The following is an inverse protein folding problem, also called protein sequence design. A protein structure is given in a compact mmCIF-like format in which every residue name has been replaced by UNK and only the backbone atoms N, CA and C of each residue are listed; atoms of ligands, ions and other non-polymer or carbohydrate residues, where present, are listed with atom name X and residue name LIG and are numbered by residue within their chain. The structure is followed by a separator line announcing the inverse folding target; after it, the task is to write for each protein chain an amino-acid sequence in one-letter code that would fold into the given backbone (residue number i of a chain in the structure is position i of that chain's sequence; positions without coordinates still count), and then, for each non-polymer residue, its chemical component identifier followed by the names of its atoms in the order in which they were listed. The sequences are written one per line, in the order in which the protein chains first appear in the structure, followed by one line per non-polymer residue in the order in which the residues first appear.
data_IF_860196804877
#
_entry.id   IF_860196804877
#
_cell.length_a   1.000
_cell.length_b   1.000
_cell.length_c   1.000
_cell.angle_alpha   90.00
_cell.angle_beta   90.00
_cell.angle_gamma   90.00
#
_symmetry.space_group_name_H-M   'P 1'
#
loop_
_entity.id
_entity.type
_entity.pdbx_description
1 polymer ?
#
# COMPACT_ATOMS: atom_id res chain seq x y z
N UNK A 1 11.33 -11.92 -14.03
CA UNK A 1 11.87 -10.41 -14.30
C UNK A 1 12.34 -10.10 -13.11
N UNK A 2 13.15 -9.59 -12.93
CA UNK A 2 14.29 -8.68 -11.91
C UNK A 2 13.24 -7.86 -11.45
N UNK A 3 12.35 -8.16 -10.05
CA UNK A 3 11.20 -7.20 -9.45
C UNK A 3 12.40 -6.06 -9.08
N UNK A 4 13.60 -6.21 -8.19
CA UNK A 4 14.18 -5.17 -8.23
C UNK A 4 14.85 -4.38 -9.61
N UNK A 5 15.19 -4.77 -10.38
CA UNK A 5 15.36 -3.75 -12.02
C UNK A 5 13.71 -3.13 -12.31
N UNK A 6 13.07 -3.66 -12.15
CA UNK A 6 11.87 -3.22 -12.29
C UNK A 6 11.30 -1.87 -11.33
N UNK A 7 11.75 -1.80 -9.96
CA UNK A 7 11.64 -0.91 -9.09
C UNK A 7 13.18 0.22 -9.22
N UNK A 8 13.93 0.03 -9.71
CA UNK A 8 15.19 0.65 -10.02
C UNK A 8 14.86 1.37 -11.51
N UNK A 9 13.95 1.15 -12.32
CA UNK A 9 13.73 2.03 -13.59
C UNK A 9 12.31 2.38 -12.98
N UNK A 10 11.74 2.79 -12.10
CA UNK A 10 10.60 3.30 -11.32
C UNK A 10 11.66 4.30 -10.39
N UNK A 11 12.72 4.51 -10.51
CA UNK A 11 13.66 5.63 -9.68
C UNK A 11 13.53 5.27 -8.05
N UNK A 12 13.38 4.27 -7.70
CA UNK A 12 13.22 3.76 -6.57
C UNK A 12 14.95 3.74 -5.81
N UNK A 13 15.00 4.09 -4.61
CA UNK A 13 16.01 3.86 -3.79
C UNK A 13 16.72 2.44 -3.85
N UNK A 14 17.59 1.59 -3.35
CA UNK A 14 17.90 0.58 -3.69
C UNK A 14 17.36 -0.50 -2.24
N UNK A 15 18.16 0.57 -1.20
CA UNK A 15 17.68 -0.08 -0.02
C UNK A 15 15.82 -0.32 0.57
N UNK A 16 15.31 1.08 -0.58
CA UNK A 16 13.63 0.96 -0.02
C UNK A 16 13.39 -0.36 -1.09
N UNK A 17 13.76 -0.34 -1.87
CA UNK A 17 13.14 -1.61 -2.81
C UNK A 17 13.45 -3.11 -1.41
N UNK A 18 14.82 -2.73 -1.34
CA UNK A 18 15.23 -4.09 -0.39
C UNK A 18 14.80 -4.30 1.05
N UNK A 19 14.55 -3.64 1.81
CA UNK A 19 13.41 -3.03 3.18
C UNK A 19 12.04 -3.46 2.62
N UNK A 20 11.56 -3.31 1.65
CA UNK A 20 10.02 -3.42 1.39
C UNK A 20 9.50 -4.57 0.61
N UNK A 21 10.37 -4.79 -0.38
CA UNK A 21 9.99 -6.18 -1.58
C UNK A 21 10.86 -6.82 -1.42
N UNK A 22 9.84 -8.75 -1.01
CA UNK A 22 10.54 -9.82 -1.16
C UNK A 22 10.23 -10.68 -2.30
N UNK A 23 10.91 -11.81 -2.57
CA UNK A 23 10.74 -12.68 -3.64
C UNK A 23 9.90 -13.22 -3.06
N UNK A 24 9.17 -14.26 -3.71
CA UNK A 24 8.15 -15.15 -2.97
C UNK A 24 8.03 -16.03 -4.28
N UNK A 25 7.93 -17.39 -3.82
CA UNK A 25 7.96 -18.77 -4.98
C UNK A 25 7.57 -20.07 -3.70
N UNK A 26 7.04 -20.86 -5.32
CA UNK A 26 6.01 -21.81 -4.45
C UNK A 26 5.14 -22.19 -3.41
N UNK A 27 5.32 -22.27 -1.86
CA UNK A 27 3.88 -22.22 -1.16
C UNK A 27 3.83 -20.93 -0.69
N UNK A 28 5.01 -20.28 -0.56
CA UNK A 28 5.27 -18.99 0.00
C UNK A 28 4.24 -17.70 -0.58
N UNK A 29 3.94 -17.51 -1.75
CA UNK A 29 2.34 -16.61 -1.89
C UNK A 29 1.61 -16.52 -1.07
N UNK A 30 1.37 -18.17 -0.84
CA UNK A 30 -0.13 -18.24 0.10
C UNK A 30 -0.35 -18.02 0.96
N UNK A 31 0.97 -17.94 1.82
CA UNK A 31 1.04 -18.03 3.27
C UNK A 31 1.24 -16.66 3.25
N UNK A 32 0.95 -15.33 2.44
CA UNK A 32 1.29 -14.13 2.52
C UNK A 32 -0.41 -13.54 1.96
N UNK A 33 -0.87 -14.24 0.99
CA UNK A 33 -1.88 -13.79 0.46
C UNK A 33 -3.49 -14.62 1.12
N UNK A 34 -3.13 -15.46 2.22
CA UNK A 34 -4.47 -16.64 2.15
C UNK A 34 -4.44 -16.42 3.71
N UNK A 35 -3.94 -15.64 4.12
CA UNK A 35 -4.27 -15.57 6.11
C UNK A 35 -5.73 -15.52 6.54
N UNK A 36 -6.59 -14.47 5.80
CA UNK A 36 -7.96 -14.47 6.65
C UNK A 36 -8.83 -15.70 6.68
N UNK A 37 -9.29 -15.52 7.92
CA UNK A 37 -10.25 -16.54 8.59
C UNK A 37 -11.49 -16.69 7.78
N UNK A 38 -12.07 -15.80 7.13
CA UNK A 38 -12.82 -16.08 6.46
C UNK A 38 -13.33 -16.73 4.97
N UNK A 39 -11.75 -16.80 4.74
CA UNK A 39 -11.70 -18.11 3.63
C UNK A 39 -12.50 -19.23 3.90
N UNK A 40 -12.97 -19.71 2.74
CA UNK A 40 -14.10 -21.16 2.72
C UNK A 40 -12.57 -21.98 2.68
N UNK A 41 -13.13 -22.78 4.04
CA UNK A 41 -12.18 -24.44 4.61
C UNK A 41 -13.36 -25.19 4.20
N UNK A 42 -12.79 -26.47 4.12
CA UNK A 42 -12.90 -27.71 4.52
C UNK A 42 -12.99 -28.44 5.83
N UNK A 43 -14.16 -28.97 6.14
CA UNK A 43 -14.15 -29.60 7.65
C UNK A 43 -12.74 -29.65 8.37
N UNK A 44 -11.69 -30.60 7.75
CA UNK A 44 -10.34 -30.70 7.83
C UNK A 44 -9.53 -29.55 7.95
N UNK A 45 -9.96 -28.01 7.86
CA UNK A 45 -9.23 -26.98 7.94
C UNK A 45 -8.59 -26.41 6.95
N UNK A 46 -8.57 -27.04 6.48
CA UNK A 46 -7.34 -27.05 4.74
C UNK A 46 -8.23 -26.15 3.81
N UNK A 47 -7.83 -24.76 3.26
CA UNK A 47 -8.79 -24.05 2.62
C UNK A 47 -8.95 -25.05 1.00
N UNK A 48 -9.98 -24.50 0.77
CA UNK A 48 -11.26 -24.97 -0.15
C UNK A 48 -10.59 -25.26 -1.82
N UNK A 49 -10.33 -26.04 -2.28
CA UNK A 49 -9.96 -26.61 -3.42
C UNK A 49 -10.42 -25.13 -4.53
N UNK A 50 -11.30 -24.62 -4.89
CA UNK A 50 -11.43 -23.94 -5.98
C UNK A 50 -10.47 -22.81 -5.59
N UNK A 51 -10.47 -21.89 -3.54
CA UNK A 51 -9.53 -20.87 -3.88
C UNK A 51 -8.12 -21.21 -4.03
N UNK A 52 -7.60 -23.13 -3.66
CA UNK A 52 -5.98 -22.88 -4.16
C UNK A 52 -5.87 -23.14 -5.93
N UNK A 53 -7.13 -23.77 -6.54
CA UNK A 53 -6.73 -23.42 -7.72
C UNK A 53 -7.03 -21.80 -8.17
N UNK A 54 -7.93 -21.18 -7.75
CA UNK A 54 -7.63 -19.67 -8.27
C UNK A 54 -6.30 -19.10 -7.98
N UNK A 55 -5.58 -19.48 -7.04
CA UNK A 55 -4.14 -18.86 -6.62
C UNK A 55 -3.16 -19.66 -7.10
N UNK A 56 -3.21 -20.72 -7.52
CA UNK A 56 -1.96 -21.82 -8.30
C UNK A 56 -1.42 -20.90 -8.89
N UNK A 57 -1.40 -20.28 -9.66
CA UNK A 57 -0.63 -19.47 -10.52
C UNK A 57 0.44 -19.00 -9.54
N UNK A 58 0.82 -18.18 -8.33
CA UNK A 58 0.99 -17.63 -8.02
C UNK A 58 2.32 -18.20 -7.33
N UNK A 59 2.39 -20.03 -7.24
CA UNK A 59 3.25 -20.86 -7.47
C UNK A 59 4.50 -20.93 -8.62
N UNK A 60 4.35 -19.87 -9.04
CA UNK A 60 5.26 -19.62 -10.66
C UNK A 60 6.25 -18.49 -10.05
N UNK A 61 6.14 -17.91 -8.74
CA UNK A 61 6.72 -17.08 -7.95
C UNK A 61 6.07 -15.82 -8.23
N UNK A 62 7.23 -14.19 -8.45
CA UNK A 62 6.85 -13.36 -8.66
C UNK A 62 7.17 -12.15 -6.88
N UNK A 63 6.84 -11.18 -7.00
CA UNK A 63 7.43 -10.48 -5.84
C UNK A 63 6.51 -9.96 -4.50
N UNK A 64 6.14 -10.00 -3.28
CA UNK A 64 5.27 -9.53 -2.25
C UNK A 64 5.70 -8.10 -2.02
N UNK A 65 5.22 -6.94 -2.04
CA UNK A 65 5.37 -5.62 -1.38
C UNK A 65 4.50 -5.47 0.15
N UNK A 66 4.95 -5.09 0.65
CA UNK A 66 4.16 -4.80 2.08
C UNK A 66 5.07 -3.40 2.82
N UNK A 67 4.75 -2.85 3.52
CA UNK A 67 4.95 -1.59 4.62
C UNK A 67 4.64 -1.71 6.12
N UNK A 68 4.81 -0.68 6.94
CA UNK A 68 4.45 -0.85 8.19
C UNK A 68 2.99 -0.77 8.16
N UNK A 69 2.28 -1.13 9.22
CA UNK A 69 1.13 -0.78 10.03
C UNK A 69 0.91 0.33 10.59
N UNK A 70 0.63 1.32 10.13
CA UNK A 70 0.71 2.57 10.49
C UNK A 70 0.08 2.82 12.17
N UNK A 71 -0.35 2.39 12.25
CA UNK A 71 -1.49 2.23 13.73
C UNK A 71 -1.18 1.60 14.73
N UNK A 72 0.11 0.41 14.68
CA UNK A 72 0.92 -0.39 15.63
C UNK A 72 2.54 0.31 15.50
N UNK A 73 2.85 0.38 14.42
CA UNK A 73 4.30 0.57 14.08
C UNK A 73 4.93 -0.38 13.52
N UNK A 74 4.18 -1.96 13.38
CA UNK A 74 4.61 -3.20 13.47
C UNK A 74 4.40 -3.23 12.23
N UNK A 75 5.39 -4.54 11.53
CA UNK A 75 5.34 -5.15 9.80
C UNK A 75 3.85 -5.36 9.81
N UNK A 76 3.39 -4.34 8.13
CA UNK A 76 2.25 -4.83 7.92
C UNK A 76 1.94 -5.89 7.28
N UNK A 77 0.71 -7.05 7.48
CA UNK A 77 0.54 -8.10 7.54
C UNK A 77 -0.29 -8.17 5.64
N UNK A 78 -0.76 -6.83 5.55
CA UNK A 78 -1.07 -6.56 4.51
C UNK A 78 -0.34 -6.07 2.96
N UNK A 79 -0.27 -6.41 2.51
CA UNK A 79 0.32 -5.76 1.00
C UNK A 79 -0.24 -6.33 -0.49
N UNK A 80 0.96 -6.58 -1.40
CA UNK A 80 0.32 -6.77 -2.49
C UNK A 80 1.23 -7.90 -3.29
N UNK A 81 0.68 -9.22 -3.78
CA UNK A 81 1.68 -9.77 -5.26
C UNK A 81 1.80 -9.23 -6.09
N UNK A 82 2.85 -9.47 -6.92
CA UNK A 82 2.74 -9.15 -8.35
C UNK A 82 3.38 -10.44 -8.93
N UNK A 83 2.50 -11.63 -9.43
CA UNK A 83 2.79 -12.89 -9.67
C UNK A 83 3.39 -12.82 -11.13
N UNK A 84 4.48 -13.64 -11.52
CA UNK A 84 5.47 -13.72 -12.85
C UNK A 84 4.56 -14.12 -13.76
N UNK A 85 3.32 -14.91 -13.48
CA UNK A 85 2.50 -14.72 -14.85
C UNK A 85 0.85 -14.46 -14.00
N UNK A 86 0.41 -13.41 -14.27
CA UNK A 86 -1.05 -12.85 -13.80
C UNK A 86 -2.11 -13.83 -14.78
N UNK A 87 -2.89 -14.24 -13.55
CA UNK A 87 -3.81 -14.64 -14.15
C UNK A 87 -4.91 -13.38 -14.72
N UNK A 88 -6.01 -14.10 -15.70
CA UNK A 88 -7.09 -13.04 -16.41
C UNK A 88 -7.91 -13.43 -15.33
N UNK A 89 -8.33 -11.45 -15.46
CA UNK A 89 -10.16 -11.67 -14.67
C UNK A 89 -11.62 -12.22 -15.04
N UNK A 90 -12.03 -13.00 -14.93
CA UNK A 90 -13.15 -14.20 -15.15
C UNK A 90 -14.37 -13.10 -16.09
N UNK A 91 -14.68 -12.01 -15.67
CA UNK A 91 -15.58 -11.00 -15.84
C UNK A 91 -15.04 -10.14 -17.64
N UNK A 92 -14.06 -10.11 -17.06
CA UNK A 92 -13.35 -9.17 -18.76
C UNK A 92 -11.61 -9.62 -19.45
N UNK A 93 -11.53 -10.60 -19.05
CA UNK A 93 -10.80 -11.75 -19.55
C UNK A 93 -8.98 -10.81 -19.56
N UNK A 94 -8.79 -9.86 -18.36
CA UNK A 94 -8.11 -8.52 -18.23
C UNK A 94 -7.06 -9.25 -17.45
N UNK A 95 -6.16 -9.27 -17.59
CA UNK A 95 -4.48 -9.80 -16.55
C UNK A 95 -4.70 -8.80 -15.08
N UNK A 96 -5.23 -9.81 -14.26
CA UNK A 96 -4.69 -9.16 -13.05
C UNK A 96 -3.01 -8.69 -11.98
N UNK A 97 -2.97 -8.32 -12.58
CA UNK A 97 -1.55 -7.75 -12.61
C UNK A 97 -1.00 -7.68 -10.83
N UNK A 98 -1.61 -7.30 -9.85
CA UNK A 98 -1.57 -7.69 -8.30
C UNK A 98 -2.50 -8.20 -7.70
N UNK A 99 -2.18 -9.23 -6.71
CA UNK A 99 -3.02 -10.01 -6.07
C UNK A 99 -2.98 -9.42 -4.67
N UNK A 100 -3.99 -9.23 -3.88
CA UNK A 100 -4.21 -8.58 -2.72
C UNK A 100 -4.77 -9.84 -1.59
N UNK A 101 -4.54 -9.97 -0.26
CA UNK A 101 -4.56 -10.77 0.55
C UNK A 101 -6.74 -10.83 0.50
N UNK A 102 -7.51 -12.50 0.11
CA UNK A 102 -8.54 -11.89 -0.52
C UNK A 102 -9.44 -11.76 1.18
N UNK A 103 -10.67 -11.04 1.00
CA UNK A 103 -11.27 -10.79 2.29
C UNK A 103 -10.54 -10.18 3.59
N UNK A 104 -10.14 -8.87 2.94
CA UNK A 104 -9.27 -8.25 4.10
C UNK A 104 -9.20 -7.31 3.91
N UNK A 105 -9.71 -6.17 4.47
CA UNK A 105 -9.58 -4.42 4.09
C UNK A 105 -8.25 -4.66 3.70
N UNK A 106 -8.58 -3.35 2.48
CA UNK A 106 -7.31 -2.93 1.75
C UNK A 106 -6.77 -1.52 2.60
N UNK A 107 -5.28 -1.90 2.82
CA UNK A 107 -4.23 -1.21 3.60
C UNK A 107 -3.81 -0.28 2.85
N UNK A 108 -2.83 0.56 3.34
CA UNK A 108 -1.85 1.55 2.51
C UNK A 108 -0.84 0.50 2.70
N UNK A 109 0.16 1.80 1.62
CA UNK A 109 1.65 1.08 1.36
C UNK A 109 2.50 1.98 1.92
N UNK A 110 2.83 1.91 3.58
CA UNK A 110 3.50 2.78 4.27
C UNK A 110 4.72 2.20 4.11
N UNK A 111 5.66 2.33 3.69
CA UNK A 111 6.96 1.86 3.07
C UNK A 111 7.80 2.49 4.18
N UNK A 112 9.12 1.07 4.55
CA UNK A 112 9.99 1.30 5.42
C UNK A 112 10.82 2.41 4.59
N UNK A 113 11.51 3.11 5.44
CA UNK A 113 12.39 4.39 4.41
C UNK A 113 13.43 3.73 5.20
N UNK A 114 15.04 3.87 4.82
CA UNK A 114 15.93 3.67 4.82
C UNK A 114 16.42 5.27 5.80
N UNK A 115 17.32 4.81 6.64
CA UNK A 115 18.44 5.96 7.30
C UNK A 115 18.52 7.65 6.69
N UNK A 116 19.06 7.37 5.81
CA UNK A 116 19.67 8.58 4.61
C UNK A 116 18.80 9.06 4.06
N UNK A 117 17.42 8.37 3.47
CA UNK A 117 16.58 9.56 3.01
C UNK A 117 15.99 10.12 4.33
N UNK A 118 15.50 9.46 5.68
CA UNK A 118 15.01 10.18 6.66
C UNK A 118 15.45 10.97 6.77
N UNK A 119 17.30 10.76 7.02
CA UNK A 119 17.74 11.99 7.48
C UNK A 119 17.36 13.33 5.89
N UNK A 120 17.87 12.95 4.84
CA UNK A 120 17.43 13.68 3.60
C UNK A 120 16.13 14.39 3.79
N UNK A 121 14.60 14.06 3.98
CA UNK A 121 13.34 14.58 4.48
C UNK A 121 13.16 15.49 5.58
N UNK A 122 14.20 14.93 6.72
CA UNK A 122 14.18 15.92 8.17
C UNK A 122 15.23 17.19 7.04
N UNK A 123 15.68 16.98 6.72
CA UNK A 123 17.24 18.30 6.37
C UNK A 123 16.50 19.20 5.16
N UNK A 124 15.53 19.05 4.53
CA UNK A 124 14.43 19.88 3.83
C UNK A 124 13.76 20.58 4.06
N UNK A 125 13.26 20.06 5.63
CA UNK A 125 12.19 20.40 6.61
C UNK A 125 12.77 21.21 7.45
N UNK A 126 14.13 21.37 7.42
CA UNK A 126 14.72 22.29 8.78
C UNK A 126 14.56 21.63 10.00
N UNK A 127 14.58 20.26 9.97
CA UNK A 127 14.63 19.46 11.20
C UNK A 127 15.82 18.71 11.39
N UNK A 128 16.88 19.06 12.58
CA UNK A 128 17.86 18.48 13.03
C UNK A 128 17.75 17.11 12.99
N UNK A 129 18.42 16.37 12.11
CA UNK A 129 18.36 14.65 12.65
C UNK A 129 19.28 14.43 13.55
N UNK A 130 19.29 13.60 14.55
CA UNK A 130 19.59 13.10 15.84
C UNK A 130 19.48 11.57 15.84
N UNK A 131 20.36 10.50 16.03
CA UNK A 131 20.57 9.30 16.60
C UNK A 131 19.16 8.98 17.36
N UNK A 132 18.66 9.90 18.25
CA UNK A 132 17.67 9.07 19.29
C UNK A 132 16.48 9.64 18.57
N UNK A 133 16.25 10.03 17.71
CA UNK A 133 14.77 10.09 16.75
C UNK A 133 14.28 8.36 16.52
N UNK A 134 15.27 7.78 16.14
CA UNK A 134 15.66 6.40 15.69
C UNK A 134 15.13 5.39 16.81
N UNK A 135 14.26 4.62 17.10
CA UNK A 135 13.46 3.83 17.83
C UNK A 135 13.80 2.41 17.40
N UNK A 136 15.09 2.16 17.81
CA UNK A 136 15.27 0.32 17.67
C UNK A 136 14.66 -0.54 17.79
N UNK A 137 13.51 0.21 18.51
CA UNK A 137 12.54 -1.33 18.75
C UNK A 137 11.44 -1.36 17.89
N UNK A 138 11.57 -0.50 16.79
CA UNK A 138 10.41 -0.61 15.59
C UNK A 138 11.24 -1.40 14.63
N UNK A 139 10.39 -1.63 13.71
CA UNK A 139 10.90 -2.13 12.33
C UNK A 139 11.27 -1.38 11.68
N UNK A 140 10.79 0.10 11.47
CA UNK A 140 11.25 1.14 10.67
C UNK A 140 12.39 2.11 11.23
N UNK A 141 12.49 1.70 12.73
CA UNK A 141 12.97 2.79 13.36
C UNK A 141 12.41 3.77 13.39
N UNK A 142 10.92 3.80 13.71
CA UNK A 142 9.90 4.97 14.17
C UNK A 142 9.90 5.81 12.98
N UNK A 143 10.44 5.82 11.94
CA UNK A 143 10.32 6.50 10.90
C UNK A 143 8.42 7.22 10.92
N UNK A 144 7.46 6.62 10.76
CA UNK A 144 6.09 6.32 10.34
C UNK A 144 5.50 7.51 11.56
N UNK A 145 5.76 7.22 12.75
CA UNK A 145 5.71 7.77 13.84
C UNK A 145 6.42 9.41 14.46
N UNK A 146 7.49 9.11 13.60
CA UNK A 146 8.47 10.50 13.57
C UNK A 146 7.60 11.55 12.78
N UNK A 147 7.03 11.26 11.17
CA UNK A 147 6.09 11.42 9.93
C UNK A 147 4.94 12.08 10.60
N UNK A 148 3.97 11.25 11.80
CA UNK A 148 2.64 11.82 12.67
C UNK A 148 3.07 12.52 13.24
N UNK A 149 4.12 12.76 14.22
CA UNK A 149 4.56 13.75 15.30
C UNK A 149 4.97 14.92 14.55
N UNK A 150 5.28 15.31 13.30
CA UNK A 150 5.31 16.23 12.45
C UNK A 150 4.85 16.57 11.19
N UNK A 151 3.21 17.09 11.46
CA UNK A 151 2.57 17.86 10.50
C UNK A 151 2.90 18.86 9.83
N UNK A 152 3.92 19.30 10.08
CA UNK A 152 4.51 20.56 9.13
C UNK A 152 5.12 19.82 7.59
N UNK A 153 5.31 18.19 7.74
CA UNK A 153 5.87 17.46 6.73
C UNK A 153 4.98 17.60 5.64
N UNK A 154 4.69 17.94 4.64
CA UNK A 154 3.53 16.96 3.56
C UNK A 154 3.68 15.76 3.41
N UNK A 155 2.58 15.31 3.33
CA UNK A 155 2.08 13.99 2.81
C UNK A 155 1.83 13.79 1.56
N UNK A 156 2.69 12.64 0.50
CA UNK A 156 2.41 13.13 -0.98
C UNK A 156 1.06 11.06 -0.72
N UNK A 157 0.04 11.35 -1.20
CA UNK A 157 -0.85 9.89 -1.61
C UNK A 157 -0.54 9.83 -3.06
N UNK A 158 -0.12 8.53 -3.46
CA UNK A 158 -0.16 8.07 -4.50
C UNK A 158 -1.25 7.23 -4.70
N UNK A 159 -1.46 6.24 -6.17
CA UNK A 159 -1.53 5.41 -6.40
C UNK A 159 -0.28 4.20 -6.70
N UNK A 160 -0.33 3.68 -6.33
CA UNK A 160 0.82 1.74 -6.14
C UNK A 160 1.93 2.32 -5.57
N UNK A 161 2.39 0.96 -4.96
CA UNK A 161 3.66 1.17 -4.29
C UNK A 161 5.23 1.79 -4.75
N UNK A 162 5.20 1.35 -6.20
CA UNK A 162 6.29 1.74 -6.91
C UNK A 162 6.60 3.61 -6.76
N UNK A 163 5.49 4.06 -7.14
CA UNK A 163 5.40 5.43 -6.83
C UNK A 163 5.55 6.17 -5.35
N UNK A 164 5.04 5.76 -4.54
CA UNK A 164 5.52 6.24 -3.21
C UNK A 164 7.51 5.74 -3.27
N UNK A 165 7.29 4.62 -3.19
CA UNK A 165 8.77 4.54 -3.14
C UNK A 165 9.77 5.33 -4.54
N UNK A 166 9.03 5.93 -5.14
CA UNK A 166 9.91 6.99 -6.01
C UNK A 166 9.83 8.40 -5.36
N UNK A 167 8.71 8.61 -4.76
CA UNK A 167 8.72 10.11 -3.99
C UNK A 167 9.57 9.92 -2.60
N UNK A 168 9.35 9.13 -2.39
CA UNK A 168 10.41 8.62 -0.58
C UNK A 168 12.12 8.80 -1.32
N UNK A 169 12.40 8.17 -2.41
CA UNK A 169 13.53 7.87 -2.66
C UNK A 169 14.13 9.87 -3.68
N UNK A 170 13.25 10.82 -3.82
CA UNK A 170 13.10 11.95 -4.36
C UNK A 170 13.01 12.95 -2.62
N UNK A 171 12.88 12.15 -1.76
CA UNK A 171 12.60 13.04 -0.30
C UNK A 171 11.45 13.40 0.00
N UNK A 172 10.57 12.83 -0.79
CA UNK A 172 8.95 13.55 0.03
C UNK A 172 8.46 12.58 0.12
N UNK A 173 8.13 12.65 1.78
CA UNK A 173 7.20 11.55 2.47
C UNK A 173 5.77 10.94 1.31
N UNK A 174 6.16 10.02 0.88
CA UNK A 174 4.62 9.18 0.68
C UNK A 174 4.18 8.41 1.02
N UNK A 175 2.88 7.95 0.29
CA UNK A 175 2.41 6.75 0.97
C UNK A 175 1.66 5.87 -0.52
N UNK A 176 1.37 4.84 -0.67
CA UNK A 176 0.64 4.55 -1.56
C UNK A 176 -0.92 3.75 -1.17
N UNK A 177 -2.17 4.12 -1.99
CA UNK A 177 -3.35 3.13 -2.00
C UNK A 177 -3.15 2.25 -3.20
N UNK A 178 -3.72 0.79 -2.78
CA UNK A 178 -4.06 -0.22 -4.13
C UNK A 178 -4.81 0.38 -5.31
N UNK A 179 -5.37 1.36 -4.76
CA UNK A 179 -6.47 2.13 -6.18
C UNK A 179 -6.67 3.54 -5.39
N UNK A 180 -7.40 3.85 -6.40
CA UNK A 180 -7.68 5.62 -6.24
C UNK A 180 -8.47 5.46 -5.04
N UNK A 181 -9.63 4.82 -4.94
CA UNK A 181 -11.09 4.80 -4.28
C UNK A 181 -10.99 3.71 -2.48
N UNK A 182 -9.54 3.47 -2.84
CA UNK A 182 -9.16 2.42 -1.50
C UNK A 182 -8.94 3.40 -0.05
N UNK A 183 -8.52 4.88 -0.03
CA UNK A 183 -8.43 5.75 0.64
C UNK A 183 -9.81 5.72 1.94
N UNK A 184 -10.92 5.63 1.35
CA UNK A 184 -11.71 5.39 2.20
C UNK A 184 -12.69 4.34 1.89
N UNK A 185 -14.09 4.36 3.39
CA UNK A 185 -15.10 3.46 2.78
C UNK A 185 -16.13 3.80 2.85
N UNK A 186 -16.96 3.13 2.42
CA UNK A 186 -18.58 3.49 1.89
C UNK A 186 -19.63 2.28 2.65
N UNK A 187 -20.16 2.36 3.89
CA UNK A 187 -21.04 1.97 4.46
C UNK A 187 -22.43 0.80 3.25
N UNK A 188 -22.10 -0.30 3.22
CA UNK A 188 -22.97 -1.13 2.29
C UNK A 188 -23.56 -2.26 3.44
N UNK A 189 -25.00 -2.30 2.64
CA UNK A 189 -25.92 -3.42 3.65
C UNK A 189 -25.34 -4.60 2.33
N UNK A 190 -25.85 -5.95 2.94
CA UNK A 190 -25.40 -7.09 2.27
C UNK A 190 -26.14 -7.79 0.99
N UNK A 191 -26.84 -6.80 0.35
CA UNK A 191 -27.21 -6.57 -1.08
C UNK A 191 -25.98 -5.43 -2.00
N UNK A 192 -25.16 -4.67 -1.37
CA UNK A 192 -24.29 -3.73 -1.75
C UNK A 192 -24.82 -2.33 -1.99
N UNK A 193 -25.88 -2.44 -1.29
CA UNK A 193 -26.49 -0.95 -1.42
C UNK A 193 -26.01 0.27 -0.28
N UNK A 194 -25.92 1.18 -0.90
CA UNK A 194 -24.95 2.38 0.42
C UNK A 194 -26.34 2.70 1.07
N UNK A 195 -25.15 2.39 2.44
CA UNK A 195 -26.34 2.88 3.88
C UNK A 195 -25.91 3.97 5.11
N UNK A 196 -24.32 4.15 4.34
CA UNK A 196 -23.98 5.21 5.58
C UNK A 196 -23.33 6.45 4.43
N UNK A 197 -22.69 7.24 5.43
CA UNK A 197 -21.75 8.26 5.12
C UNK A 197 -20.15 7.90 4.30
N UNK A 198 -19.97 7.83 3.67
CA UNK A 198 -18.31 7.41 3.56
C UNK A 198 -17.19 8.15 4.26
N UNK A 199 -16.49 7.55 4.87
CA UNK A 199 -15.08 7.78 5.95
C UNK A 199 -13.89 7.33 5.80
N UNK A 200 -12.90 8.25 5.23
CA UNK A 200 -11.53 7.55 5.59
C UNK A 200 -10.92 6.24 5.98
N UNK A 201 -10.14 5.54 6.03
CA UNK A 201 -9.76 4.31 6.30
C UNK A 201 -8.98 4.83 7.53
N UNK A 202 -8.56 4.16 8.82
CA UNK A 202 -8.24 4.35 10.04
C UNK A 202 -6.60 4.99 10.00
N UNK A 203 -5.37 4.19 8.69
CA UNK A 203 -4.70 5.02 8.48
C UNK A 203 -4.51 6.25 8.22
N UNK A 204 -5.51 6.53 7.62
CA UNK A 204 -5.47 7.71 6.77
C UNK A 204 -5.53 8.73 7.51
N UNK A 205 -6.81 8.73 8.31
CA UNK A 205 -6.99 9.44 9.86
C UNK A 205 -5.87 9.44 10.38
N UNK A 206 -4.93 8.76 10.83
CA UNK A 206 -4.22 8.55 11.98
C UNK A 206 -2.93 9.72 10.93
N UNK A 207 -2.64 9.69 9.74
CA UNK A 207 -1.38 10.17 8.99
C UNK A 207 -1.78 11.69 8.93
N UNK A 208 -3.10 11.99 8.44
CA UNK A 208 -4.08 13.34 8.20
C UNK A 208 -4.21 14.07 10.01
N UNK A 209 -4.27 13.14 10.87
CA UNK A 209 -4.16 14.18 11.99
C UNK A 209 -3.56 15.41 12.58
N UNK A 210 -3.83 16.45 12.53
CA UNK A 210 -3.40 17.85 12.13
C UNK A 210 -3.49 18.90 11.00
N UNK A 211 -3.18 19.51 11.07
CA UNK A 211 -3.29 20.57 9.56
C UNK A 211 -2.06 20.14 9.19
N UNK A 212 -2.05 19.29 8.26
CA UNK A 212 -0.81 18.71 7.59
C UNK A 212 -1.49 19.31 5.89
N UNK A 213 -0.41 19.43 5.15
CA UNK A 213 -0.58 19.48 3.60
C UNK A 213 -0.44 18.14 3.11
N UNK A 214 -1.52 18.20 2.34
CA UNK A 214 -1.82 16.77 1.19
C UNK A 214 -1.44 16.45 -0.14
N UNK A 215 -0.93 16.21 -0.73
CA UNK A 215 -0.86 16.49 -2.03
C UNK A 215 -1.13 14.86 -2.91
N UNK A 216 -2.52 14.78 -3.25
CA UNK A 216 -3.28 13.67 -4.68
C UNK A 216 -2.21 13.67 -5.71
N UNK A 217 -1.38 12.49 -5.64
CA UNK A 217 -0.57 12.10 -7.07
C UNK A 217 -1.06 10.51 -7.37
N UNK A 218 -2.40 10.96 -8.06
CA UNK A 218 -2.42 10.07 -9.05
C UNK A 218 -2.56 9.98 -10.60
N UNK A 219 -2.75 8.80 -11.17
CA UNK A 219 -2.45 8.93 -12.42
C UNK A 219 -3.49 10.10 -12.94
N UNK A 220 -2.45 10.48 -14.15
CA UNK A 220 -2.96 11.38 -15.26
C UNK A 220 -3.45 10.52 -16.65
N UNK A 221 -4.69 10.18 -16.85
CA UNK A 221 -5.04 8.88 -17.61
C UNK A 221 -5.48 10.53 -18.81
N UNK A 222 -5.38 9.62 -19.94
CA UNK A 222 -6.09 10.28 -21.34
C UNK A 222 -6.94 10.20 -22.00
N UNK A 223 -7.56 9.02 -21.13
CA UNK A 223 -9.11 8.59 -21.38
C UNK A 223 -10.13 9.48 -20.68
N UNK A 224 -11.10 9.89 -21.42
CA UNK A 224 -12.01 10.59 -20.71
C UNK A 224 -12.67 9.68 -19.27
N UNK A 225 -13.30 8.83 -19.56
CA UNK A 225 -13.84 8.45 -18.51
C UNK A 225 -12.96 7.85 -17.39
N UNK A 226 -11.13 7.69 -17.86
CA UNK A 226 -10.51 7.25 -16.56
C UNK A 226 -10.41 8.98 -15.54
N UNK A 227 -10.04 10.04 -16.15
CA UNK A 227 -10.40 10.76 -15.94
C UNK A 227 -11.24 11.80 -15.17
N UNK A 228 -12.36 11.19 -15.87
CA UNK A 228 -13.69 11.60 -14.81
C UNK A 228 -13.84 10.58 -12.96
N UNK A 229 -13.07 9.40 -13.12
CA UNK A 229 -13.05 8.51 -12.04
C UNK A 229 -11.93 9.01 -11.31
N UNK A 230 -10.87 9.95 -11.75
CA UNK A 230 -9.67 9.64 -10.75
C UNK A 230 -9.86 11.36 -10.47
N UNK A 231 -10.99 12.29 -11.35
CA UNK A 231 -11.55 13.32 -10.77
C UNK A 231 -12.65 13.35 -9.66
N UNK A 232 -13.34 12.58 -9.24
CA UNK A 232 -14.37 12.27 -8.55
C UNK A 232 -13.59 11.19 -7.26
N UNK A 233 -12.59 10.53 -7.68
CA UNK A 233 -12.09 10.35 -6.57
C UNK A 233 -11.19 11.19 -5.36
N UNK A 234 -10.43 12.21 -6.21
CA UNK A 234 -9.52 13.22 -5.79
C UNK A 234 -10.54 14.05 -5.30
N UNK A 235 -11.76 14.56 -5.58
CA UNK A 235 -12.77 15.50 -5.03
C UNK A 235 -13.66 15.08 -3.30
N UNK A 236 -13.48 13.09 -3.73
CA UNK A 236 -13.66 12.65 -2.34
C UNK A 236 -13.07 12.15 -1.50
N UNK A 237 -11.96 11.99 -1.87
CA UNK A 237 -10.84 11.75 -0.97
C UNK A 237 -10.61 13.52 0.07
N UNK A 238 -10.70 14.23 -0.96
CA UNK A 238 -10.01 15.79 -0.66
C UNK A 238 -11.04 16.07 0.20
N UNK A 239 -12.63 16.02 0.11
CA UNK A 239 -13.32 15.94 1.07
C UNK A 239 -13.68 15.54 1.99
N UNK A 240 -13.12 14.32 2.45
CA UNK A 240 -13.11 13.49 3.41
C UNK A 240 -11.55 14.12 4.02
N UNK A 241 -10.97 14.79 3.81
CA UNK A 241 -9.28 15.22 4.53
C UNK A 241 -9.28 16.25 4.96
N UNK A 242 -10.59 17.29 4.54
CA UNK A 242 -10.57 18.43 4.91
C UNK A 242 -11.67 18.52 6.10
#
# INVERSE_FOLDING_TARGET
MNHQQEWLNSCVDEQVIELNVTTLEGMSPCEHLLYSDELPRRNDGRLSNHILQRYQHTELGGWWCSGIDVMSGEDDLWGCFKPKQPRLSYDRGKPIKYEHPPQTPTGIFALRVPLHLWATIAQQHGIHFTPEMIDNTQVDGGFWQWVIAHPSIPLCITEGAKKAGALLSAGYVAIALPGINNGYRTPKDEQGKRIGKSYLIPQLKKLTSGQREIYLTFDQDSKPNTIKAVNNAIRKLGYLLS
#
